data_IF_040463275545
#
_entry.id   IF_040463275545
#
_cell.length_a   1.000
_cell.length_b   1.000
_cell.length_c   1.000
_cell.angle_alpha   90.00
_cell.angle_beta   90.00
_cell.angle_gamma   90.00
#
_symmetry.space_group_name_H-M   'P 1'
#
loop_
_entity.id
_entity.type
_entity.pdbx_description
1 polymer ?
#
# COMPACT_ATOMS: atom_id res chain seq x y z
N UNK A 1 -14.18 -12.92 -7.95
CA UNK A 1 -12.72 -12.18 -6.95
C UNK A 1 -13.48 -11.58 -5.73
N UNK A 2 -13.19 -11.75 -4.54
CA UNK A 2 -14.05 -11.05 -3.34
C UNK A 2 -13.18 -10.14 -2.76
N UNK A 3 -13.73 -8.98 -2.42
CA UNK A 3 -13.05 -7.75 -1.14
C UNK A 3 -13.18 -8.47 -0.30
N UNK A 4 -12.05 -8.30 0.62
CA UNK A 4 -11.93 -8.45 1.92
C UNK A 4 -11.84 -7.04 2.80
N UNK A 5 -12.27 -7.11 4.00
CA UNK A 5 -11.74 -5.56 5.01
C UNK A 5 -10.98 -5.81 5.92
N UNK A 6 -10.11 -5.14 6.32
CA UNK A 6 -9.49 -5.31 7.64
C UNK A 6 -9.03 -3.81 7.92
N UNK A 7 -7.80 -3.65 9.04
CA UNK A 7 -6.87 -2.45 9.41
C UNK A 7 -5.68 -2.41 8.56
N UNK A 8 -5.89 -0.90 8.33
CA UNK A 8 -4.35 -0.69 7.79
C UNK A 8 -3.18 -0.47 9.03
N UNK A 9 -1.97 -0.35 9.09
CA UNK A 9 -1.18 -0.25 9.73
C UNK A 9 -0.25 0.25 8.87
N UNK A 10 0.01 1.45 9.32
CA UNK A 10 1.20 2.38 8.85
C UNK A 10 2.44 1.72 9.49
N UNK A 11 4.05 1.37 8.35
CA UNK A 11 5.18 1.05 9.46
C UNK A 11 6.27 1.28 9.10
N UNK A 12 7.29 1.47 9.35
CA UNK A 12 8.44 2.14 8.66
C UNK A 12 9.66 0.68 8.56
N UNK A 13 10.48 0.50 7.42
CA UNK A 13 10.80 -1.21 7.21
C UNK A 13 12.54 -0.50 7.16
N UNK A 14 13.05 -0.99 7.50
CA UNK A 14 14.94 -1.37 7.31
C UNK A 14 15.08 -1.03 5.59
N UNK A 15 14.38 -1.99 5.08
CA UNK A 15 14.90 -1.76 3.23
C UNK A 15 14.12 -0.15 3.06
N UNK A 16 13.12 -0.05 3.64
CA UNK A 16 12.53 1.35 2.85
C UNK A 16 13.55 2.65 3.53
N UNK A 17 14.10 2.63 4.60
CA UNK A 17 15.05 3.30 5.47
C UNK A 17 15.98 3.31 4.69
N UNK A 18 17.00 1.92 4.23
CA UNK A 18 17.81 1.97 3.54
C UNK A 18 18.02 2.28 2.01
N UNK A 19 16.47 2.29 1.06
CA UNK A 19 16.31 2.36 -0.12
C UNK A 19 16.59 4.21 -0.25
N UNK A 20 15.78 4.30 0.87
CA UNK A 20 15.56 6.08 1.39
C UNK A 20 16.80 7.30 1.04
N UNK A 21 17.95 6.44 1.91
CA UNK A 21 19.68 6.43 2.07
C UNK A 21 20.49 6.95 1.20
N UNK A 22 19.74 5.73 0.02
CA UNK A 22 20.45 5.37 -1.40
C UNK A 22 19.81 6.06 -2.77
N UNK A 23 18.72 6.85 -2.47
CA UNK A 23 17.93 7.32 -3.35
C UNK A 23 16.02 7.45 -2.80
N UNK A 24 15.82 8.66 -2.55
CA UNK A 24 14.20 9.01 -1.91
C UNK A 24 13.03 8.77 -3.16
N UNK A 25 14.13 8.92 -4.37
CA UNK A 25 12.86 8.87 -5.67
C UNK A 25 13.48 7.79 -6.27
N UNK A 26 14.27 6.86 -6.49
CA UNK A 26 14.62 5.73 -6.61
C UNK A 26 13.76 4.15 -6.82
N UNK A 27 13.74 3.46 -7.24
CA UNK A 27 12.93 2.57 -8.06
C UNK A 27 12.81 1.59 -6.96
N UNK A 28 14.15 1.67 -5.87
CA UNK A 28 13.86 0.47 -4.61
C UNK A 28 12.78 1.02 -3.75
N UNK A 29 13.15 2.26 -3.55
CA UNK A 29 12.04 3.24 -2.64
C UNK A 29 11.02 3.25 -3.01
N UNK A 30 10.60 3.30 -3.86
CA UNK A 30 9.04 3.48 -5.06
C UNK A 30 8.85 1.88 -4.71
N UNK A 31 9.45 0.89 -4.80
CA UNK A 31 8.85 -0.40 -5.01
C UNK A 31 8.48 -1.32 -3.72
N UNK A 32 9.29 -0.80 -2.68
CA UNK A 32 9.01 -1.02 -1.28
C UNK A 32 7.82 -0.85 -1.02
N UNK A 33 7.67 0.79 -0.90
CA UNK A 33 6.67 1.19 -0.44
C UNK A 33 5.33 0.91 -1.02
N UNK A 34 5.44 0.03 -2.05
CA UNK A 34 3.82 -0.05 -2.59
C UNK A 34 3.72 -1.85 -2.17
N UNK A 35 4.56 -2.53 -1.12
CA UNK A 35 4.22 -3.98 -0.99
C UNK A 35 3.45 -3.98 0.42
N UNK A 36 2.59 -4.37 0.51
CA UNK A 36 1.26 -4.79 1.62
C UNK A 36 1.73 -5.94 2.14
N UNK A 37 2.13 -5.75 3.19
CA UNK A 37 2.43 -7.44 3.52
C UNK A 37 1.20 -7.97 4.83
N UNK A 38 0.29 -9.19 4.42
CA UNK A 38 -0.99 -9.68 4.69
C UNK A 38 -0.48 -11.34 4.87
N UNK A 39 -1.50 -11.32 6.08
CA UNK A 39 -1.95 -12.89 6.55
C UNK A 39 -1.89 -13.90 4.93
N UNK A 40 -1.29 -15.14 5.08
CA UNK A 40 -1.95 -15.89 3.52
C UNK A 40 -3.05 -16.04 3.19
N UNK A 41 -3.66 -16.64 4.85
CA UNK A 41 -5.12 -17.11 4.26
C UNK A 41 -6.06 -16.00 4.31
N UNK A 42 -5.81 -14.61 4.68
CA UNK A 42 -6.97 -13.27 3.79
C UNK A 42 -6.55 -13.50 2.50
N UNK A 43 -4.96 -13.16 1.55
CA UNK A 43 -4.65 -13.46 0.24
C UNK A 43 -6.07 -14.18 -0.32
N UNK A 44 -5.68 -15.82 0.42
CA UNK A 44 -6.39 -16.70 -0.67
C UNK A 44 -7.61 -16.85 -0.09
N UNK A 45 -8.00 -16.21 1.04
CA UNK A 45 -9.95 -15.40 0.88
C UNK A 45 -10.37 -14.77 -0.21
N UNK A 46 -9.64 -13.27 -0.41
CA UNK A 46 -9.61 -12.61 -1.20
C UNK A 46 -8.96 -13.28 -2.98
N UNK A 47 -8.80 -14.70 -3.17
CA UNK A 47 -8.64 -15.06 -4.20
C UNK A 47 -7.30 -14.97 -5.31
N UNK A 48 -5.98 -14.03 -4.53
CA UNK A 48 -4.68 -13.26 -4.94
C UNK A 48 -4.29 -13.86 -4.75
N UNK A 49 -2.72 -14.43 -5.38
CA UNK A 49 -1.96 -15.12 -5.38
C UNK A 49 -0.23 -14.42 -4.56
N UNK A 50 0.38 -14.61 -4.03
CA UNK A 50 1.86 -13.63 -3.89
C UNK A 50 2.39 -13.08 -4.69
N UNK A 51 2.39 -12.07 -4.26
CA UNK A 51 3.22 -10.61 -5.52
C UNK A 51 2.07 -10.21 -6.18
N UNK A 52 0.76 -10.82 -6.59
CA UNK A 52 -0.55 -10.10 -7.15
C UNK A 52 -0.67 -8.66 -6.67
N UNK A 53 -0.89 -7.96 -7.77
CA UNK A 53 -1.28 -6.91 -7.34
C UNK A 53 -3.04 -6.48 -6.86
N UNK A 54 -3.22 -5.87 -5.87
CA UNK A 54 -4.43 -5.05 -5.46
C UNK A 54 -4.89 -3.79 -5.28
N UNK A 55 -6.30 -3.61 -5.55
CA UNK A 55 -6.28 -1.94 -4.99
C UNK A 55 -6.80 -1.76 -3.38
N UNK A 56 -6.27 -1.51 -2.89
CA UNK A 56 -6.08 -1.09 -1.35
C UNK A 56 -7.31 0.42 -1.17
N UNK A 57 -8.66 0.42 -0.89
CA UNK A 57 -9.29 1.41 -0.99
C UNK A 57 -9.42 1.96 0.57
N UNK A 58 -9.81 3.37 1.10
CA UNK A 58 -10.46 3.69 2.52
C UNK A 58 -11.52 4.83 1.63
N UNK A 59 -11.87 5.58 2.85
CA UNK A 59 -12.89 6.57 2.73
C UNK A 59 -12.27 7.93 2.43
N UNK A 60 -11.20 7.82 2.35
CA UNK A 60 -10.15 9.51 1.79
C UNK A 60 -9.66 8.99 0.35
N UNK A 61 -9.62 7.79 0.02
CA UNK A 61 -8.72 7.76 -1.43
C UNK A 61 -8.47 5.96 -1.57
N UNK A 62 -7.81 5.71 -2.79
CA UNK A 62 -7.48 4.48 -3.32
C UNK A 62 -6.49 3.99 -3.64
N UNK A 63 -5.39 2.92 -4.16
CA UNK A 63 -4.46 3.11 -4.17
C UNK A 63 -3.62 1.60 -4.53
N UNK A 64 -3.58 1.41 -5.86
CA UNK A 64 -2.51 0.17 -6.37
C UNK A 64 -1.43 0.05 -5.70
N UNK A 65 -1.40 -1.30 -5.26
CA UNK A 65 -0.60 -2.48 -4.32
C UNK A 65 0.06 -3.48 -4.82
N UNK A 66 1.16 -4.00 -4.37
CA UNK A 66 1.52 -5.43 -4.38
C UNK A 66 1.34 -6.11 -3.48
N UNK A 67 0.40 -7.55 -3.01
CA UNK A 67 -0.05 -8.28 -1.66
C UNK A 67 1.36 -8.82 -1.68
N UNK A 68 1.92 -9.03 -0.68
CA UNK A 68 3.04 -10.27 -0.39
C UNK A 68 2.53 -10.76 1.15
N UNK A 69 2.46 -12.31 1.25
CA UNK A 69 2.32 -12.85 2.11
C UNK A 69 3.32 -12.56 3.32
N UNK A 70 3.03 -12.80 4.30
CA UNK A 70 3.48 -12.57 5.82
C UNK A 70 3.20 -12.87 7.36
N UNK A 71 3.91 -13.46 7.96
CA UNK A 71 3.55 -13.86 9.33
C UNK A 71 2.97 -12.50 10.05
N UNK A 72 1.54 -12.18 9.78
CA UNK A 72 1.32 -10.99 10.28
C UNK A 72 -0.40 -11.96 10.84
N UNK A 73 -0.60 -11.13 12.24
CA UNK A 73 -2.21 -11.33 11.99
C UNK A 73 -3.00 -11.24 10.75
N UNK A 74 -4.25 -11.70 11.38
CA UNK A 74 -5.47 -12.01 9.95
C UNK A 74 -6.12 -10.37 10.61
N UNK A 75 -6.40 -9.96 8.99
CA UNK A 75 -7.09 -9.05 9.46
C UNK A 75 -6.17 -7.84 9.28
N UNK A 76 -5.27 -7.95 9.50
CA UNK A 76 -4.35 -6.33 9.65
C UNK A 76 -3.20 -6.61 8.59
N UNK A 77 -3.20 -5.67 8.09
CA UNK A 77 -2.77 -4.96 6.60
C UNK A 77 -1.46 -4.59 6.78
N UNK A 78 -0.18 -4.26 6.62
CA UNK A 78 1.11 -3.03 6.74
C UNK A 78 1.82 -2.86 5.49
N UNK A 79 0.97 -1.20 5.29
CA UNK A 79 2.23 -0.50 4.24
C UNK A 79 2.57 0.21 4.95
N UNK A 80 4.19 -0.15 4.13
CA UNK A 80 5.01 1.17 4.29
C UNK A 80 5.06 2.84 4.19
N UNK A 81 5.10 3.65 5.17
CA UNK A 81 4.59 5.02 5.52
C UNK A 81 5.06 5.47 4.72
N UNK A 82 4.46 6.20 3.58
CA UNK A 82 5.47 7.02 2.34
C UNK A 82 4.18 7.52 1.17
N UNK A 83 4.57 8.38 0.44
CA UNK A 83 3.42 9.12 -0.35
C UNK A 83 2.55 7.88 -1.03
N UNK A 84 2.26 6.50 -1.03
CA UNK A 84 1.71 5.49 -1.64
C UNK A 84 0.40 5.49 -0.54
N UNK A 85 1.16 5.60 0.76
CA UNK A 85 0.28 5.37 1.84
C UNK A 85 -0.56 6.31 2.32
N UNK A 86 -0.33 7.75 2.06
CA UNK A 86 -0.59 9.08 2.22
C UNK A 86 -1.73 9.24 1.62
N UNK A 87 -1.84 8.88 0.14
CA UNK A 87 -3.13 8.79 -0.50
C UNK A 87 -4.53 8.89 0.30
N UNK A 88 -4.29 7.10 1.22
CA UNK A 88 -5.43 6.69 2.08
C UNK A 88 -6.14 7.26 2.94
N UNK A 89 -5.22 8.52 3.70
CA UNK A 89 -5.33 9.56 4.61
C UNK A 89 -6.15 10.72 4.62
N UNK A 90 -7.12 11.35 5.48
CA UNK A 90 -7.28 12.23 5.47
C UNK A 90 -6.51 13.45 5.49
N UNK A 91 -6.14 14.84 4.87
CA UNK A 91 -5.56 15.97 5.31
C UNK A 91 -6.09 16.43 6.58
N UNK A 92 -7.35 16.93 6.77
CA UNK A 92 -7.99 17.26 7.74
C UNK A 92 -8.21 16.63 8.95
N UNK A 93 -8.96 15.42 8.94
CA UNK A 93 -8.73 14.41 10.04
C UNK A 93 -8.16 13.79 11.06
N UNK A 94 -7.52 14.98 12.18
CA UNK A 94 -6.51 14.52 13.00
C UNK A 94 -7.13 13.66 14.66
N UNK A 95 -8.27 13.72 14.20
CA UNK A 95 -8.99 13.23 15.91
C UNK A 95 -8.78 14.45 17.15
N UNK A 96 -8.42 15.77 16.69
CA UNK A 96 -7.69 17.01 17.89
C UNK A 96 -6.41 16.73 18.43
N UNK A 97 -5.71 15.31 17.77
CA UNK A 97 -4.40 15.32 18.16
C UNK A 97 -3.52 15.99 17.54
N UNK A 98 -3.75 16.70 16.50
CA UNK A 98 -2.64 17.41 15.41
C UNK A 98 -2.20 16.38 14.22
N UNK A 99 -2.15 14.71 15.15
CA UNK A 99 -1.45 13.96 14.10
C UNK A 99 -2.94 13.41 13.13
N UNK A 100 -2.66 12.94 11.85
CA UNK A 100 -3.50 12.30 11.01
C UNK A 100 -3.60 11.29 11.46
N UNK A 101 -4.82 9.96 11.50
CA UNK A 101 -5.37 8.87 12.12
C UNK A 101 -4.26 7.77 11.25
N UNK A 102 -3.04 8.15 11.60
CA UNK A 102 -2.20 6.59 10.20
C UNK A 102 -2.20 5.56 11.19
N UNK A 103 -2.61 5.57 12.39
CA UNK A 103 -2.12 3.86 13.09
C UNK A 103 -2.93 2.91 13.02
N UNK A 104 -4.30 3.31 12.42
CA UNK A 104 -5.38 2.22 11.98
C UNK A 104 -6.53 3.12 11.46
N UNK A 105 -6.95 2.49 9.84
CA UNK A 105 -7.11 2.98 8.98
C UNK A 105 -8.39 1.34 8.58
N UNK A 106 -10.12 1.60 8.62
CA UNK A 106 -10.15 0.77 7.98
C UNK A 106 -10.46 0.71 6.27
N UNK A 107 -10.42 -0.37 5.78
CA UNK A 107 -9.66 -0.37 4.01
C UNK A 107 -10.55 -1.61 3.82
N UNK A 108 -10.73 -1.60 2.61
CA UNK A 108 -11.07 -2.97 1.53
C UNK A 108 -10.11 -3.48 0.91
N UNK A 109 -9.92 -4.38 0.41
CA UNK A 109 -8.82 -4.60 -0.57
C UNK A 109 -9.44 -5.68 -1.51
N UNK A 110 -9.28 -5.47 -2.77
CA UNK A 110 -9.97 -6.67 -4.02
C UNK A 110 -8.53 -6.70 -4.82
N UNK A 111 -8.99 -7.62 -5.38
CA UNK A 111 -7.62 -8.16 -6.65
C UNK A 111 -8.11 -7.15 -7.79
N UNK A 112 -7.30 -6.82 -8.48
CA UNK A 112 -6.60 -6.06 -9.71
C UNK A 112 -5.90 -6.32 -10.61
N UNK A 113 -6.66 -6.39 -12.01
CA UNK A 113 -5.45 -6.88 -12.99
C UNK A 113 -4.33 -6.13 -13.23
N UNK A 114 -3.25 -6.64 -13.62
CA UNK A 114 -2.29 -6.05 -14.42
C UNK A 114 -2.58 -5.29 -15.38
N UNK A 115 -2.99 -4.01 -15.29
CA UNK A 115 -2.91 -3.20 -15.90
C UNK A 115 -1.57 -2.45 -16.20
N UNK A 116 -1.03 -2.22 -17.21
CA UNK A 116 0.32 -1.68 -17.12
C UNK A 116 0.11 -0.55 -16.94
N UNK A 117 0.92 0.28 -15.61
CA UNK A 117 0.49 1.77 -15.79
C UNK A 117 0.59 2.75 -17.12
N UNK A 118 -0.10 3.54 -17.59
CA UNK A 118 0.09 4.33 -19.16
C UNK A 118 1.73 4.42 -19.20
N UNK A 119 2.41 4.36 -19.90
CA UNK A 119 3.05 4.77 -19.87
C UNK A 119 3.50 5.79 -20.60
N UNK A 120 3.97 6.76 -19.97
CA UNK A 120 4.28 8.55 -19.61
C UNK A 120 5.38 8.74 -21.08
N UNK A 121 4.97 8.70 -21.98
CA UNK A 121 5.80 8.37 -23.22
C UNK A 121 6.09 9.87 -23.43
N UNK A 122 7.03 10.50 -22.17
CA UNK A 122 6.91 12.03 -22.37
C UNK A 122 8.49 12.34 -22.44
N UNK A 123 9.05 12.96 -22.97
CA UNK A 123 10.42 13.37 -23.47
C UNK A 123 11.27 12.48 -23.29
N UNK A 124 12.38 12.60 -24.27
CA UNK A 124 12.45 13.64 -25.54
C UNK A 124 13.24 13.71 -26.52
N UNK A 125 13.77 14.47 -27.24
CA UNK A 125 14.71 14.83 -28.66
C UNK A 125 13.57 14.68 -29.70
N UNK A 126 13.39 15.55 -30.71
CA UNK A 126 14.18 16.87 -31.08
C UNK A 126 13.48 18.47 -31.24
#
# INVERSE_FOLDING_TARGET
MSSIQGLLVTVRTAKQGSAMVSSKHGELYSSEIKILRIHPDDLSAMGAKDGQAAMLTSQHGEVRITCKGADVPRGLFFLPLGPVANVLFSVTSTEESGVPNWKRLKVSLAPCDERPEPRNSGQGAD
#
